data_IF_809575249396
#
_entry.id   IF_809575249396
#
_cell.length_a   1.000
_cell.length_b   1.000
_cell.length_c   1.000
_cell.angle_alpha   90.00
_cell.angle_beta   90.00
_cell.angle_gamma   90.00
#
_symmetry.space_group_name_H-M   'P 1'
#
loop_
_entity.id
_entity.type
_entity.pdbx_description
1 polymer ?
#
# COMPACT_ATOMS: atom_id res chain seq x y z
N UNK A 1 4.43 10.53 17.69
CA UNK A 1 3.29 10.10 17.80
C UNK A 1 3.11 9.11 16.88
N UNK A 2 2.35 7.99 16.90
CA UNK A 2 2.88 6.59 16.10
C UNK A 2 2.42 6.57 14.64
N UNK A 3 2.99 6.77 13.51
CA UNK A 3 2.85 7.28 12.68
C UNK A 3 2.06 5.74 11.87
N UNK A 4 1.55 4.74 12.35
CA UNK A 4 1.48 3.25 12.24
C UNK A 4 0.19 3.18 12.47
N UNK A 5 -0.70 4.15 13.61
CA UNK A 5 -2.16 4.07 13.76
C UNK A 5 -3.00 4.63 13.33
N UNK A 6 -2.61 5.89 12.46
CA UNK A 6 -2.26 6.79 11.27
C UNK A 6 -2.42 5.63 9.91
N UNK A 7 -1.48 4.76 9.90
CA UNK A 7 -1.75 3.95 8.62
C UNK A 7 -3.20 3.35 8.42
N UNK A 8 -3.31 2.53 9.39
CA UNK A 8 -4.96 1.75 9.67
C UNK A 8 -5.47 2.41 9.52
N UNK A 9 -6.20 3.84 9.88
CA UNK A 9 -7.14 4.79 9.70
C UNK A 9 -7.52 4.78 8.18
N UNK A 10 -6.13 5.17 7.51
CA UNK A 10 -6.17 5.40 6.23
C UNK A 10 -6.90 4.28 5.78
N UNK A 11 -6.92 2.83 6.00
CA UNK A 11 -7.05 1.96 5.26
C UNK A 11 -8.43 1.59 5.46
N UNK A 12 -8.98 1.82 6.88
CA UNK A 12 -10.33 1.81 7.18
C UNK A 12 -10.80 2.93 6.29
N UNK A 13 -10.43 4.10 6.01
CA UNK A 13 -11.26 4.93 4.88
C UNK A 13 -11.39 4.29 4.00
N UNK A 14 -9.99 3.75 3.40
CA UNK A 14 -10.04 3.47 1.68
C UNK A 14 -11.45 2.55 1.35
N UNK A 15 -11.31 1.51 2.40
CA UNK A 15 -12.68 1.08 2.33
C UNK A 15 -13.97 1.32 2.50
N UNK A 16 -14.05 2.59 3.41
CA UNK A 16 -15.54 2.72 3.33
C UNK A 16 -15.50 4.07 2.11
N UNK A 17 -14.64 4.13 1.38
CA UNK A 17 -14.48 4.97 0.59
C UNK A 17 -15.38 4.03 -1.14
N UNK A 18 -14.41 2.95 -0.69
CA UNK A 18 -14.69 1.55 -1.83
C UNK A 18 -16.43 1.40 -1.48
N UNK A 19 -16.65 0.89 -0.42
CA UNK A 19 -17.95 0.62 -0.40
C UNK A 19 -18.76 1.69 -0.47
N UNK A 20 -18.48 2.75 -0.87
CA UNK A 20 -19.68 4.11 -1.18
C UNK A 20 -19.50 4.16 -2.86
N UNK A 21 -18.64 3.89 -3.21
CA UNK A 21 -18.16 4.08 -4.81
C UNK A 21 -17.51 3.20 -4.95
N UNK A 22 -18.13 1.58 -5.28
CA UNK A 22 -17.24 0.64 -5.86
C UNK A 22 -16.31 0.46 -7.63
N UNK A 23 -17.20 1.50 -8.16
CA UNK A 23 -17.09 2.23 -9.87
C UNK A 23 -15.49 3.07 -9.24
N UNK A 24 -15.16 3.59 -8.50
CA UNK A 24 -13.94 4.07 -8.46
C UNK A 24 -12.83 3.19 -8.18
N UNK A 25 -12.62 2.11 -8.13
CA UNK A 25 -12.21 1.01 -7.75
C UNK A 25 -12.12 -0.52 -8.66
N UNK A 26 -10.79 -1.06 -8.78
CA UNK A 26 -10.98 -2.42 -9.33
C UNK A 26 -10.37 -2.05 -10.83
N UNK A 27 -10.60 -2.79 -11.79
CA UNK A 27 -10.10 -2.63 -13.20
C UNK A 27 -9.54 -1.35 -13.40
N UNK A 28 -8.02 -1.16 -13.79
CA UNK A 28 -7.28 -0.12 -14.36
C UNK A 28 -7.10 0.95 -12.71
N UNK A 29 -7.69 0.46 -12.01
CA UNK A 29 -6.78 1.17 -11.09
C UNK A 29 -5.77 0.83 -9.70
N UNK A 30 -5.11 1.56 -9.69
CA UNK A 30 -3.94 1.13 -8.70
C UNK A 30 -3.65 1.87 -7.70
N UNK A 31 -3.55 1.54 -6.70
CA UNK A 31 -3.42 1.29 -5.13
C UNK A 31 -1.65 1.64 -4.97
N UNK A 32 -1.62 2.77 -4.57
CA UNK A 32 -0.19 2.80 -4.00
C UNK A 32 0.23 3.08 -2.30
N UNK A 33 0.66 1.93 -2.06
CA UNK A 33 1.18 1.93 -0.51
C UNK A 33 2.91 2.35 -0.21
N UNK A 34 3.08 3.46 0.47
CA UNK A 34 4.47 3.78 0.36
C UNK A 34 4.44 4.26 2.04
N UNK A 35 5.68 4.33 2.34
CA UNK A 35 6.49 5.07 3.40
C UNK A 35 7.80 5.12 3.46
N UNK A 36 8.74 6.56 4.42
CA UNK A 36 10.02 6.49 4.15
C UNK A 36 10.42 5.05 5.16
N UNK A 37 11.87 4.86 4.48
CA UNK A 37 12.68 3.83 5.55
C UNK A 37 14.21 4.28 5.84
N UNK A 38 14.48 4.18 6.70
CA UNK A 38 15.86 4.23 7.09
C UNK A 38 17.19 3.43 6.46
N UNK A 39 16.58 2.27 6.13
CA UNK A 39 17.28 1.23 5.36
C UNK A 39 16.73 0.44 4.19
N UNK A 40 16.26 1.00 3.08
CA UNK A 40 15.95 0.72 2.42
C UNK A 40 16.33 -0.77 1.86
N UNK A 41 17.69 -1.49 1.69
CA UNK A 41 17.99 -2.66 1.22
C UNK A 41 17.58 -3.99 2.52
N UNK A 42 17.41 -3.18 3.69
CA UNK A 42 16.61 -4.05 4.53
C UNK A 42 15.38 -4.19 4.61
N UNK A 43 14.56 -2.89 4.45
CA UNK A 43 13.04 -3.14 4.12
C UNK A 43 12.79 -3.95 2.65
N UNK A 44 13.48 -4.18 1.78
CA UNK A 44 13.29 -4.88 0.44
C UNK A 44 13.57 -6.65 1.13
N UNK A 45 14.42 -6.59 1.66
CA UNK A 45 14.56 -7.81 1.72
C UNK A 45 13.70 -8.57 2.48
N UNK A 46 13.01 -7.69 3.12
CA UNK A 46 11.65 -7.99 4.31
C UNK A 46 10.46 -8.00 4.02
N UNK A 47 10.47 -7.75 2.70
CA UNK A 47 9.36 -7.32 1.81
C UNK A 47 9.18 -8.91 1.41
N UNK A 48 10.63 -9.23 0.43
CA UNK A 48 10.19 -10.27 -0.12
C UNK A 48 9.92 -11.66 1.16
N UNK A 49 10.41 -11.74 1.80
CA UNK A 49 10.41 -12.40 3.30
C UNK A 49 9.09 -12.77 4.00
N UNK A 50 8.07 -11.75 3.73
CA UNK A 50 6.79 -11.22 4.00
C UNK A 50 6.28 -11.82 2.49
N UNK A 51 6.17 -11.84 1.38
CA UNK A 51 5.60 -12.52 0.42
C UNK A 51 4.77 -10.60 -0.57
N UNK A 52 5.76 -9.89 -0.07
CA UNK A 52 5.06 -8.63 -0.07
C UNK A 52 6.22 -8.17 -1.37
N UNK A 53 5.33 -7.57 -2.73
CA UNK A 53 5.91 -7.11 -3.54
C UNK A 53 6.33 -5.48 -3.35
N UNK A 54 7.21 -5.39 -3.17
CA UNK A 54 7.59 -3.70 -2.91
C UNK A 54 8.72 -2.99 -3.78
N UNK A 55 8.97 -2.42 -4.29
CA UNK A 55 9.76 -1.29 -4.79
C UNK A 55 10.58 -0.44 -3.77
N UNK A 56 11.92 -0.12 -4.30
CA UNK A 56 12.82 1.31 -3.69
C UNK A 56 12.37 2.21 -4.56
N UNK A 57 11.83 3.57 -3.70
CA UNK A 57 11.79 4.93 -4.64
C UNK A 57 12.57 5.58 -4.06
N UNK A 58 14.04 6.12 -4.93
CA UNK A 58 15.15 6.87 -4.67
C UNK A 58 14.96 6.36 -3.17
N UNK A 59 16.05 7.33 -2.37
CA UNK A 59 17.12 6.53 -1.49
C UNK A 59 16.48 6.20 -0.79
N UNK A 60 15.42 6.58 -0.22
CA UNK A 60 15.07 6.32 1.52
C UNK A 60 12.86 5.56 1.74
N UNK A 61 12.41 5.93 0.65
CA UNK A 61 11.05 5.15 0.19
C UNK A 61 11.02 3.86 -0.49
N UNK A 62 10.12 3.47 0.00
CA UNK A 62 9.61 2.00 -0.17
C UNK A 62 7.86 1.98 -1.09
N UNK A 63 7.60 1.49 -2.26
CA UNK A 63 6.37 1.61 -2.49
C UNK A 63 5.82 -0.02 -2.82
N UNK A 64 4.61 -0.02 -2.33
CA UNK A 64 3.87 -1.38 -2.56
C UNK A 64 2.82 -1.25 -3.58
N UNK A 65 2.63 -1.58 -4.71
CA UNK A 65 1.52 -1.56 -5.76
C UNK A 65 0.58 -2.00 -5.67
N UNK A 66 -0.78 -2.10 -5.59
CA UNK A 66 -1.86 -3.37 -6.03
C UNK A 66 -2.34 -2.85 -7.16
N UNK A 67 -2.89 -3.18 -7.81
CA UNK A 67 -3.25 -3.17 -9.12
C UNK A 67 -4.93 -4.08 -9.19
N UNK A 68 -5.68 -3.41 -9.99
CA UNK A 68 -7.16 -3.63 -10.02
C UNK A 68 -7.94 -4.45 -8.80
N UNK A 69 -7.41 -3.94 -7.60
CA UNK A 69 -7.82 -4.07 -5.97
C UNK A 69 -8.90 -3.35 -5.96
N UNK A 70 -10.09 -3.92 -5.22
CA UNK A 70 -10.68 -3.39 -4.63
C UNK A 70 -10.96 -3.57 -3.04
N UNK A 71 -10.91 -2.51 -2.51
CA UNK A 71 -10.22 -2.47 -1.26
C UNK A 71 -11.55 -2.47 -0.47
N UNK A 72 -12.38 -3.74 -0.33
CA UNK A 72 -13.42 -4.27 0.82
C UNK A 72 -12.96 -4.70 1.64
N UNK A 73 -14.22 -4.78 2.79
CA UNK A 73 -13.92 -5.60 4.04
C UNK A 73 -12.70 -6.59 4.19
N UNK A 74 -12.78 -7.23 3.48
CA UNK A 74 -12.41 -8.77 3.65
C UNK A 74 -10.91 -8.53 3.03
N UNK A 75 -10.64 -7.92 1.86
CA UNK A 75 -9.14 -7.38 1.53
C UNK A 75 -8.59 -6.29 1.75
N UNK A 76 -9.30 -5.54 3.07
CA UNK A 76 -8.23 -5.40 4.31
C UNK A 76 -8.24 -5.87 5.61
N UNK A 77 -9.11 -6.93 5.88
CA UNK A 77 -8.17 -8.14 6.45
C UNK A 77 -7.32 -9.42 6.31
N UNK A 78 -6.97 -9.39 4.79
CA UNK A 78 -6.08 -9.99 4.40
C UNK A 78 -4.87 -9.09 3.66
N UNK A 79 -5.01 -8.52 2.31
CA UNK A 79 -3.79 -7.96 1.92
C UNK A 79 -3.57 -6.15 2.55
N UNK A 80 -4.58 -5.86 2.85
CA UNK A 80 -4.32 -4.41 3.51
C UNK A 80 -3.68 -4.79 4.69
N UNK A 81 -4.12 -5.63 5.86
CA UNK A 81 -3.62 -5.87 6.94
C UNK A 81 -1.93 -6.22 6.52
N UNK A 82 -1.75 -7.08 5.78
CA UNK A 82 -0.11 -7.90 5.56
C UNK A 82 0.39 -6.37 5.31
N UNK A 83 0.35 -5.20 4.06
CA UNK A 83 0.81 -4.31 3.90
C UNK A 83 1.19 -3.51 4.98
N UNK A 84 0.35 -3.27 6.05
CA UNK A 84 0.18 -2.34 7.23
C UNK A 84 1.30 -3.29 8.67
N UNK A 85 1.20 -4.42 8.66
CA UNK A 85 2.15 -5.56 9.33
C UNK A 85 4.12 -5.26 8.50
N UNK A 86 3.86 -5.55 7.68
CA UNK A 86 5.44 -4.36 6.75
C UNK A 86 5.92 -3.73 7.26
N UNK A 87 4.70 -2.16 6.66
CA UNK A 87 5.33 -1.12 7.19
C UNK A 87 5.59 -1.21 8.52
N UNK A 88 5.09 -1.74 9.48
CA UNK A 88 5.19 -2.03 11.25
C UNK A 88 6.53 -2.32 11.41
N UNK A 89 6.94 -3.51 10.36
CA UNK A 89 7.98 -4.28 11.02
C UNK A 89 9.36 -3.50 10.54
N UNK A 90 9.61 -3.37 9.01
CA UNK A 90 10.53 -2.25 9.11
C UNK A 90 10.64 -0.61 9.66
N UNK A 91 9.58 -0.69 10.74
CA UNK A 91 9.91 0.64 11.80
C UNK A 91 9.73 2.35 10.00
N UNK A 92 8.42 2.15 9.47
CA UNK A 92 8.08 2.66 8.08
C UNK A 92 7.65 4.34 8.72
N UNK A 93 8.32 5.41 7.75
CA UNK A 93 8.13 6.62 8.58
C UNK A 93 7.19 7.09 7.48
N UNK A 94 5.79 8.11 8.11
CA UNK A 94 4.91 8.45 7.26
C UNK A 94 4.18 7.80 6.21
N UNK A 95 3.66 7.02 6.50
CA UNK A 95 2.76 6.08 5.54
C UNK A 95 1.92 6.76 4.95
N UNK A 96 1.79 6.03 3.95
CA UNK A 96 0.84 6.86 2.74
C UNK A 96 0.04 5.77 2.01
N UNK A 97 -1.66 6.16 1.21
CA UNK A 97 -2.13 5.73 0.33
C UNK A 97 -2.59 6.70 -0.53
N UNK A 98 -1.90 6.15 -1.92
CA UNK A 98 -2.34 7.15 -3.17
C UNK A 98 -3.19 6.53 -3.95
N UNK A 99 -3.88 7.03 -4.72
CA UNK A 99 -5.27 6.15 -5.66
C UNK A 99 -4.27 6.62 -6.95
N UNK A 100 -4.00 6.21 -8.06
CA UNK A 100 -3.47 6.47 -9.00
C UNK A 100 -4.64 5.32 -10.26
N UNK A 101 -5.24 6.39 -11.23
CA UNK A 101 -6.37 6.29 -12.12
C UNK A 101 -5.62 6.33 -13.83
N UNK A 102 -4.43 6.94 -13.70
CA UNK A 102 -3.73 6.99 -14.72
C UNK A 102 -3.93 5.78 -15.35
N UNK A 103 -3.76 6.30 -17.39
CA UNK A 103 -3.90 5.16 -18.08
C UNK A 103 -3.27 3.54 -17.92
N UNK A 104 -3.75 2.51 -17.62
CA UNK A 104 -3.31 1.06 -17.84
C UNK A 104 -2.13 1.54 -18.98
N UNK A 105 -0.59 1.82 -18.95
CA UNK A 105 0.32 1.42 -20.06
C UNK A 105 0.36 -0.09 -20.40
N UNK A 106 -0.72 -0.16 -20.86
CA UNK A 106 -0.78 -1.48 -21.94
C UNK A 106 0.25 -1.68 -22.71
N UNK A 107 0.93 -2.24 -22.42
CA UNK A 107 2.99 -2.40 -23.27
C UNK A 107 2.57 -1.44 -24.49
N UNK A 108 3.68 -1.05 -24.57
CA UNK A 108 4.12 -0.53 -26.45
C UNK A 108 4.97 -1.74 -26.75
#
# INVERSE_FOLDING_TARGET
MSSTADFRSQLNALSASAARKPEDFGEGVRLLFSCGSRNLPLALAQAEACGVEARGVGRRHILVEVQNGTPTADWLAGEGAAIARYFERIGGIDPQISIDRGPVDLDS
#
